data_IF_050008195573
#
_entry.id   IF_050008195573
#
_cell.length_a   1.000
_cell.length_b   1.000
_cell.length_c   1.000
_cell.angle_alpha   90.00
_cell.angle_beta   90.00
_cell.angle_gamma   90.00
#
_symmetry.space_group_name_H-M   'P 1'
#
loop_
_entity.id
_entity.type
_entity.pdbx_description
1 polymer ?
#
# COMPACT_ATOMS: atom_id res chain seq x y z
N UNK A 1 13.87 38.33 64.54
CA UNK A 1 15.37 37.84 64.15
C UNK A 1 14.93 36.74 63.13
N UNK A 2 16.18 37.12 62.21
CA UNK A 2 16.72 36.38 61.01
C UNK A 2 16.80 34.89 60.22
N UNK A 3 15.89 35.12 59.41
CA UNK A 3 15.68 33.63 58.82
C UNK A 3 17.36 33.15 58.20
N UNK A 4 17.38 32.03 58.35
CA UNK A 4 18.35 31.36 57.53
C UNK A 4 18.15 30.38 57.05
N UNK A 5 18.66 30.38 55.67
CA UNK A 5 18.57 29.49 54.34
C UNK A 5 19.64 28.10 54.65
N UNK A 6 18.89 27.09 53.85
CA UNK A 6 19.94 26.08 53.53
C UNK A 6 20.69 26.37 52.51
N UNK A 7 22.36 25.73 52.57
CA UNK A 7 22.65 25.93 51.00
C UNK A 7 22.56 23.95 50.89
N UNK A 8 22.51 24.35 48.88
CA UNK A 8 22.80 23.57 47.92
C UNK A 8 23.87 21.91 48.38
N UNK A 9 23.25 21.27 47.96
CA UNK A 9 23.80 19.62 47.50
C UNK A 9 25.22 19.95 46.86
N UNK A 10 26.42 18.89 46.81
CA UNK A 10 26.02 17.36 46.27
C UNK A 10 26.96 16.10 46.72
N UNK A 11 26.22 14.96 46.21
CA UNK A 11 26.86 13.90 45.91
C UNK A 11 28.02 13.06 46.64
N UNK A 12 27.33 11.27 46.87
CA UNK A 12 28.04 10.74 46.28
C UNK A 12 27.51 9.41 46.48
N UNK A 13 27.56 8.63 44.88
CA UNK A 13 27.11 7.52 45.42
C UNK A 13 27.24 5.56 45.99
N UNK A 14 26.60 4.83 46.48
CA UNK A 14 26.96 3.66 46.11
C UNK A 14 26.18 2.55 46.26
N UNK A 15 26.21 1.86 45.71
CA UNK A 15 25.74 0.57 45.30
C UNK A 15 24.62 -0.24 44.12
N UNK A 16 25.28 -0.69 43.12
CA UNK A 16 24.18 -1.56 42.59
C UNK A 16 23.06 -2.76 42.45
N UNK A 17 21.82 -2.54 42.50
CA UNK A 17 21.42 -3.66 42.69
C UNK A 17 21.04 -3.87 40.85
N UNK A 18 21.62 -5.35 40.63
CA UNK A 18 21.58 -5.78 39.52
C UNK A 18 19.65 -6.36 39.30
N UNK A 19 19.33 -6.08 38.29
CA UNK A 19 18.22 -7.07 37.89
C UNK A 19 17.86 -6.84 36.44
N UNK A 20 18.80 -7.80 36.21
CA UNK A 20 18.94 -8.49 34.79
C UNK A 20 16.96 -8.43 34.24
N UNK A 21 16.34 -8.01 33.66
CA UNK A 21 15.38 -8.58 32.77
C UNK A 21 15.79 -7.98 31.21
N UNK A 22 15.62 -9.59 30.76
CA UNK A 22 15.94 -10.20 29.41
C UNK A 22 14.95 -9.26 28.42
N UNK A 23 15.73 -8.44 27.53
CA UNK A 23 15.07 -7.41 26.59
C UNK A 23 15.09 -8.99 25.70
N UNK A 24 14.14 -9.54 25.17
CA UNK A 24 13.78 -10.78 24.39
C UNK A 24 13.73 -9.85 23.07
N UNK A 25 15.17 -9.96 22.42
CA UNK A 25 14.96 -10.65 21.10
C UNK A 25 13.72 -10.21 19.80
N UNK A 26 13.50 -9.12 19.28
CA UNK A 26 13.56 -9.53 17.94
C UNK A 26 14.01 -8.64 16.65
N UNK A 27 14.84 -8.23 15.90
CA UNK A 27 14.98 -7.27 14.82
C UNK A 27 13.62 -7.23 13.23
N UNK A 28 13.83 -5.96 12.95
CA UNK A 28 13.00 -5.71 12.02
C UNK A 28 12.37 -4.91 11.60
N UNK A 29 12.77 -3.75 10.83
CA UNK A 29 12.36 -2.56 11.20
C UNK A 29 10.69 -2.15 10.73
N UNK A 30 10.73 -1.29 12.06
CA UNK A 30 8.99 -1.10 12.40
C UNK A 30 9.53 0.19 13.35
N UNK A 31 8.28 1.29 13.36
CA UNK A 31 8.07 2.49 14.01
C UNK A 31 8.21 2.71 15.67
N UNK A 32 8.91 3.66 16.41
CA UNK A 32 8.77 3.30 17.41
C UNK A 32 7.96 4.49 17.61
N UNK A 33 6.52 4.40 18.15
CA UNK A 33 5.40 4.53 18.77
C UNK A 33 5.64 4.56 20.19
N UNK A 34 6.30 5.14 21.00
CA UNK A 34 5.19 5.05 22.27
C UNK A 34 5.44 6.31 23.34
N UNK A 35 4.79 7.16 23.06
CA UNK A 35 3.85 8.12 23.82
C UNK A 35 2.68 8.01 24.50
N UNK A 36 2.67 7.43 25.72
CA UNK A 36 1.26 7.50 26.41
C UNK A 36 1.79 7.58 28.14
N UNK A 37 1.39 8.61 27.94
CA UNK A 37 1.08 9.77 29.61
C UNK A 37 0.00 9.94 29.33
N UNK A 38 -0.74 9.22 30.14
CA UNK A 38 -2.38 10.27 30.69
C UNK A 38 -3.03 10.99 30.04
N UNK A 39 -4.58 10.79 30.40
CA UNK A 39 -6.01 11.61 29.79
C UNK A 39 -6.34 11.28 28.78
N UNK A 40 -7.64 10.35 28.90
CA UNK A 40 -8.44 9.84 28.41
C UNK A 40 -8.28 9.88 26.82
N UNK A 41 -7.88 8.99 25.83
CA UNK A 41 -8.14 8.89 24.53
C UNK A 41 -9.26 8.55 24.83
N UNK A 42 -10.69 8.62 24.45
CA UNK A 42 -11.96 8.23 24.22
C UNK A 42 -11.53 7.11 23.10
N UNK A 43 -11.28 6.22 22.87
CA UNK A 43 -10.91 5.32 21.48
C UNK A 43 -12.43 5.02 20.79
N UNK A 44 -12.70 6.39 20.25
CA UNK A 44 -13.69 6.55 18.99
C UNK A 44 -13.20 7.38 18.13
N UNK A 45 -12.62 6.66 17.13
CA UNK A 45 -12.53 6.28 15.74
C UNK A 45 -11.65 5.25 15.66
N UNK A 46 -12.70 4.66 14.99
CA UNK A 46 -13.22 4.25 13.06
C UNK A 46 -12.21 5.04 11.93
N UNK A 47 -11.05 5.27 12.96
CA UNK A 47 -9.53 5.35 11.68
C UNK A 47 -10.01 3.95 11.04
N UNK A 48 -10.43 3.73 9.75
CA UNK A 48 -9.56 2.92 8.73
C UNK A 48 -8.28 3.30 9.25
N UNK A 49 -7.15 2.50 9.28
CA UNK A 49 -5.97 2.33 9.63
C UNK A 49 -5.79 2.44 7.77
N UNK A 50 -5.52 3.93 7.04
CA UNK A 50 -4.68 4.58 6.68
C UNK A 50 -3.86 4.57 7.31
N UNK A 51 -2.91 3.16 7.01
CA UNK A 51 -1.76 2.92 7.22
C UNK A 51 -1.29 4.17 5.85
N UNK A 52 -0.85 4.65 6.32
CA UNK A 52 0.37 5.83 5.46
C UNK A 52 1.40 5.04 5.01
N UNK A 53 1.26 4.14 4.41
CA UNK A 53 2.04 3.63 3.27
C UNK A 53 2.46 4.73 2.31
N UNK A 54 3.24 4.75 2.23
CA UNK A 54 3.94 6.05 1.25
C UNK A 54 3.70 5.01 -0.40
N UNK A 55 2.54 4.61 -0.48
CA UNK A 55 2.11 3.37 -1.13
C UNK A 55 0.96 4.39 -2.55
N UNK A 56 0.57 4.37 -3.23
CA UNK A 56 -0.73 3.90 -4.03
C UNK A 56 -1.83 3.84 -3.44
N UNK A 57 -2.59 5.05 -3.31
CA UNK A 57 -4.16 4.82 -2.75
C UNK A 57 -5.14 4.05 -3.72
N UNK A 58 -6.26 3.97 -2.87
CA UNK A 58 -7.48 2.89 -4.26
C UNK A 58 -8.26 3.88 -5.04
N UNK A 59 -7.97 5.66 -4.56
CA UNK A 59 -8.30 6.45 -5.93
C UNK A 59 -7.27 6.32 -6.73
N UNK A 60 -5.87 6.32 -7.01
CA UNK A 60 -4.51 6.16 -8.03
C UNK A 60 -5.21 5.10 -8.47
N UNK A 61 -5.36 3.64 -7.99
CA UNK A 61 -5.55 2.59 -8.54
C UNK A 61 -6.65 2.91 -9.65
N UNK A 62 -7.69 3.46 -9.15
CA UNK A 62 -8.62 3.52 -9.75
C UNK A 62 -8.63 4.60 -11.23
N UNK A 63 -7.98 5.68 -11.29
CA UNK A 63 -7.34 6.41 -11.93
C UNK A 63 -6.28 5.42 -12.75
N UNK A 64 -5.08 4.82 -12.72
CA UNK A 64 -4.41 3.68 -13.36
C UNK A 64 -5.30 2.76 -14.21
N UNK A 65 -6.31 2.30 -13.87
CA UNK A 65 -7.25 1.30 -14.28
C UNK A 65 -7.98 2.11 -15.35
N UNK A 66 -8.41 3.28 -15.02
CA UNK A 66 -8.84 4.52 -16.18
C UNK A 66 -8.24 5.11 -17.66
N UNK A 67 -6.59 5.15 -16.95
CA UNK A 67 -5.80 5.12 -18.00
C UNK A 67 -5.32 4.19 -19.22
N UNK A 68 -5.29 2.85 -18.12
CA UNK A 68 -5.21 1.61 -19.03
C UNK A 68 -6.34 1.43 -20.18
N UNK A 69 -7.65 1.72 -19.02
CA UNK A 69 -9.28 1.53 -20.02
C UNK A 69 -9.27 2.42 -21.16
N UNK A 70 -8.51 3.73 -21.14
CA UNK A 70 -8.28 4.85 -22.22
C UNK A 70 -7.25 4.35 -23.27
N UNK A 71 -6.34 3.70 -22.43
CA UNK A 71 -5.40 3.37 -23.70
C UNK A 71 -5.94 1.55 -24.47
N UNK A 72 -6.66 1.03 -23.54
CA UNK A 72 -7.29 -0.21 -24.77
C UNK A 72 -8.27 0.02 -25.42
N UNK A 73 -9.42 1.32 -25.07
CA UNK A 73 -10.18 2.14 -26.06
C UNK A 73 -9.16 2.78 -27.35
N UNK A 74 -8.00 3.40 -27.28
CA UNK A 74 -7.40 3.96 -28.07
C UNK A 74 -6.11 3.16 -28.82
N UNK A 75 -6.14 2.17 -28.59
CA UNK A 75 -5.50 1.06 -29.15
C UNK A 75 -6.23 0.82 -30.47
N UNK A 76 -5.18 0.02 -31.27
CA UNK A 76 -5.62 -0.21 -32.99
C UNK A 76 -5.95 -1.68 -32.69
N UNK A 77 -6.19 -2.14 -31.37
CA UNK A 77 -6.71 -3.50 -31.70
C UNK A 77 -8.06 -3.93 -32.20
N UNK A 78 -8.62 -4.91 -32.42
CA UNK A 78 -9.93 -5.30 -32.89
C UNK A 78 -10.74 -4.59 -31.94
N UNK A 79 -12.06 -4.50 -32.03
CA UNK A 79 -13.54 -4.28 -31.22
C UNK A 79 -13.38 -5.07 -30.06
N UNK A 80 -13.33 -6.99 -30.70
CA UNK A 80 -13.69 -8.18 -29.88
C UNK A 80 -12.21 -8.12 -28.86
N UNK A 81 -10.99 -7.78 -28.95
CA UNK A 81 -10.18 -7.75 -28.04
C UNK A 81 -9.94 -6.62 -27.25
N UNK A 82 -10.49 -5.51 -27.62
CA UNK A 82 -10.54 -4.20 -26.38
C UNK A 82 -12.01 -4.51 -25.60
N UNK A 83 -12.94 -5.55 -26.12
CA UNK A 83 -14.29 -5.24 -25.14
C UNK A 83 -14.12 -6.27 -24.12
N UNK A 84 -13.12 -7.53 -24.88
CA UNK A 84 -12.23 -8.67 -24.00
C UNK A 84 -12.24 -8.17 -22.67
N UNK A 85 -10.55 -7.30 -22.94
CA UNK A 85 -9.75 -6.14 -21.76
C UNK A 85 -10.55 -5.65 -21.02
N UNK A 86 -11.84 -4.48 -21.77
CA UNK A 86 -12.70 -3.68 -20.93
C UNK A 86 -13.70 -4.57 -19.84
N UNK A 87 -13.98 -5.83 -20.33
CA UNK A 87 -14.75 -6.73 -19.28
C UNK A 87 -14.26 -6.88 -18.16
N UNK A 88 -12.83 -7.31 -18.10
CA UNK A 88 -11.64 -7.76 -16.97
C UNK A 88 -11.84 -6.45 -16.44
N UNK A 89 -11.15 -5.33 -16.88
CA UNK A 89 -11.34 -4.03 -16.43
C UNK A 89 -12.20 -3.66 -15.39
N UNK A 90 -13.13 -3.27 -16.07
CA UNK A 90 -14.19 -2.73 -15.56
C UNK A 90 -14.70 -3.03 -13.72
N UNK A 91 -14.78 -4.62 -13.67
CA UNK A 91 -14.98 -5.14 -12.38
C UNK A 91 -13.90 -4.66 -11.52
N UNK A 92 -12.83 -4.87 -11.76
CA UNK A 92 -11.59 -4.20 -11.21
C UNK A 92 -11.49 -2.93 -10.47
N UNK A 93 -12.06 -1.97 -11.69
CA UNK A 93 -11.99 -0.65 -11.49
C UNK A 93 -13.54 -0.28 -10.72
N UNK A 94 -14.10 -0.89 -10.51
CA UNK A 94 -15.23 -0.94 -9.46
C UNK A 94 -15.25 -1.73 -8.63
N UNK A 95 -14.61 -2.22 -8.58
CA UNK A 95 -14.30 -3.21 -6.73
C UNK A 95 -12.96 -1.83 -6.75
N UNK A 96 -12.01 -1.03 -7.25
CA UNK A 96 -10.91 -0.72 -6.35
C UNK A 96 -12.05 0.46 -5.88
N UNK A 97 -13.04 0.99 -6.55
CA UNK A 97 -13.54 2.13 -6.03
C UNK A 97 -14.61 2.61 -5.15
N UNK A 98 -14.79 0.93 -4.58
CA UNK A 98 -15.34 0.80 -3.51
C UNK A 98 -15.26 1.77 -1.94
N UNK A 99 -15.99 2.32 -0.90
CA UNK A 99 -15.27 2.42 0.15
C UNK A 99 -14.26 0.98 0.79
N UNK A 100 -14.51 0.00 0.86
CA UNK A 100 -13.82 -0.88 1.19
C UNK A 100 -13.69 -2.01 -0.65
N UNK A 101 -12.56 -1.51 -0.69
CA UNK A 101 -11.66 -2.40 -2.15
C UNK A 101 -11.49 -3.78 -1.78
N UNK A 102 -11.84 -4.53 -2.36
CA UNK A 102 -11.06 -5.62 -2.36
C UNK A 102 -9.88 -6.34 -3.28
N UNK A 103 -8.81 -6.40 -2.28
CA UNK A 103 -7.57 -6.18 -3.51
C UNK A 103 -7.50 -7.60 -4.11
N UNK A 104 -8.03 -8.31 -3.74
CA UNK A 104 -8.07 -9.91 -3.66
C UNK A 104 -8.54 -9.59 -5.20
N UNK A 105 -10.08 -9.23 -5.79
CA UNK A 105 -10.76 -9.62 -7.21
C UNK A 105 -10.00 -8.29 -7.59
N UNK A 106 -9.87 -7.84 -7.00
CA UNK A 106 -9.20 -6.52 -8.54
C UNK A 106 -7.93 -7.38 -8.74
N UNK A 107 -6.87 -7.94 -8.05
CA UNK A 107 -5.75 -8.85 -8.42
C UNK A 107 -6.60 -9.80 -9.47
N UNK A 108 -7.33 -10.07 -8.96
CA UNK A 108 -7.35 -11.35 -9.62
C UNK A 108 -8.29 -11.17 -11.13
N UNK A 109 -8.68 -10.22 -11.40
CA UNK A 109 -9.10 -8.84 -12.98
C UNK A 109 -8.15 -8.95 -13.27
N UNK A 110 -7.06 -8.01 -12.63
CA UNK A 110 -5.88 -6.95 -13.49
C UNK A 110 -4.94 -8.40 -13.79
N UNK A 111 -5.10 -9.95 -13.23
CA UNK A 111 -4.41 -10.56 -13.66
C UNK A 111 -5.24 -11.44 -15.23
N UNK A 112 -6.33 -11.62 -15.71
CA UNK A 112 -6.60 -11.51 -16.31
C UNK A 112 -6.61 -10.56 -17.48
N UNK A 113 -6.57 -9.42 -16.93
CA UNK A 113 -6.27 -8.38 -17.95
C UNK A 113 -4.55 -8.64 -18.67
N UNK A 114 -4.00 -9.25 -17.77
CA UNK A 114 -2.28 -8.99 -17.82
C UNK A 114 -2.45 -10.23 -18.80
N UNK A 115 -3.07 -11.12 -18.62
CA UNK A 115 -2.50 -12.27 -19.47
C UNK A 115 -3.55 -12.48 -20.72
N UNK A 116 -4.55 -11.99 -21.20
CA UNK A 116 -5.02 -11.17 -22.39
C UNK A 116 -3.79 -10.34 -22.98
N UNK A 117 -3.51 -9.20 -22.46
CA UNK A 117 -2.60 -8.43 -22.97
C UNK A 117 -1.45 -9.05 -23.27
N UNK A 118 -1.13 -9.71 -22.66
CA UNK A 118 0.70 -10.91 -22.76
C UNK A 118 0.73 -11.31 -23.98
N UNK A 119 -0.72 -11.94 -24.28
CA UNK A 119 -1.12 -12.90 -25.53
C UNK A 119 -1.59 -12.02 -26.87
N UNK A 120 -1.82 -10.84 -26.34
CA UNK A 120 -2.05 -9.53 -27.66
C UNK A 120 -0.45 -9.11 -27.87
N UNK A 121 0.56 -8.85 -26.77
CA UNK A 121 1.73 -8.27 -27.05
C UNK A 121 2.63 -9.22 -28.27
N UNK A 122 2.11 -10.54 -28.25
CA UNK A 122 3.03 -11.67 -29.49
C UNK A 122 2.32 -11.45 -30.54
N UNK A 123 0.82 -11.00 -30.83
CA UNK A 123 0.25 -10.61 -31.54
C UNK A 123 0.28 -9.41 -32.88
N UNK A 124 0.86 -8.45 -32.18
CA UNK A 124 0.35 -7.32 -32.77
C UNK A 124 1.06 -6.27 -32.26
N UNK A 125 1.84 -5.23 -32.69
CA UNK A 125 2.55 -3.87 -32.48
C UNK A 125 1.43 -3.17 -31.15
N UNK A 126 0.37 -3.03 -31.93
CA UNK A 126 -0.37 -2.52 -31.11
C UNK A 126 -0.55 -3.12 -29.57
N UNK A 127 -0.95 -4.06 -29.09
CA UNK A 127 -0.68 -5.39 -28.43
C UNK A 127 0.45 -5.34 -27.64
N UNK A 128 2.05 -4.74 -28.32
CA UNK A 128 3.05 -4.25 -27.31
C UNK A 128 3.22 -3.19 -27.23
N UNK A 129 2.64 -2.10 -27.75
CA UNK A 129 2.60 -0.65 -26.76
C UNK A 129 1.45 -0.99 -25.63
N UNK A 130 -0.03 -1.38 -26.21
CA UNK A 130 -0.20 -1.78 -24.40
C UNK A 130 0.00 -2.40 -23.32
N UNK A 131 0.35 -3.30 -23.91
CA UNK A 131 1.46 -4.36 -22.69
C UNK A 131 2.37 -3.33 -22.35
N UNK A 132 3.27 -2.69 -22.59
CA UNK A 132 4.28 -1.79 -21.99
C UNK A 132 3.34 -0.84 -20.94
N UNK A 133 2.40 0.09 -21.69
CA UNK A 133 1.24 0.88 -20.59
C UNK A 133 0.88 -0.27 -19.64
N UNK A 134 0.31 -0.87 -19.74
CA UNK A 134 -0.47 -2.25 -18.85
C UNK A 134 0.47 -2.45 -17.83
N UNK A 135 1.95 -3.12 -17.93
CA UNK A 135 2.91 -3.56 -17.06
C UNK A 135 3.23 -1.91 -16.26
N UNK A 136 3.40 -0.91 -16.46
CA UNK A 136 3.67 0.23 -15.96
C UNK A 136 2.66 0.34 -14.90
N UNK A 137 1.38 0.57 -14.97
CA UNK A 137 -0.14 0.64 -14.52
C UNK A 137 0.17 -0.73 -13.16
N UNK A 138 0.50 -2.52 -13.59
CA UNK A 138 0.73 -3.01 -12.81
C UNK A 138 1.69 -3.49 -11.62
N UNK A 139 2.84 -2.48 -12.11
CA UNK A 139 4.06 -2.71 -11.27
C UNK A 139 3.56 -1.05 -10.25
N UNK A 140 2.42 -0.56 -10.83
CA UNK A 140 2.75 0.38 -9.63
C UNK A 140 1.34 -0.16 -9.11
N UNK A 141 0.21 -0.60 -8.94
CA UNK A 141 -0.96 -1.06 -8.40
C UNK A 141 -0.44 -2.76 -7.70
N UNK A 142 0.24 -3.03 -7.84
CA UNK A 142 1.20 -4.58 -7.39
C UNK A 142 1.68 -4.01 -5.77
N UNK A 143 2.16 -2.96 -5.47
CA UNK A 143 2.31 -2.79 -4.43
C UNK A 143 0.95 -2.84 -3.06
N UNK A 144 0.15 -2.32 -4.01
CA UNK A 144 -1.31 -2.01 -3.53
C UNK A 144 -2.08 -3.17 -2.92
N UNK A 145 -2.04 -4.11 -3.80
CA UNK A 145 -2.77 -5.33 -3.92
C UNK A 145 -2.14 -6.32 -3.16
N UNK A 146 -0.64 -6.18 -2.42
CA UNK A 146 -0.08 -6.91 -1.70
C UNK A 146 0.52 -8.37 -2.63
N UNK A 147 0.35 -8.07 -3.82
CA UNK A 147 0.70 -9.32 -4.19
C UNK A 147 1.92 -8.90 -4.76
N UNK A 148 3.17 -10.25 -4.65
CA UNK A 148 4.38 -9.91 -5.66
C UNK A 148 4.60 -9.62 -6.83
N UNK A 149 5.62 -8.51 -7.41
CA UNK A 149 5.37 -7.97 -8.74
C UNK A 149 5.73 -9.19 -9.81
N UNK A 150 5.98 -10.40 -9.46
CA UNK A 150 6.31 -11.57 -9.90
C UNK A 150 4.85 -12.33 -10.76
N UNK A 151 3.61 -11.75 -10.50
CA UNK A 151 2.59 -11.76 -11.10
C UNK A 151 2.08 -11.22 -11.98
N UNK A 152 2.93 -10.61 -12.59
CA UNK A 152 2.53 -9.91 -13.78
C UNK A 152 3.93 -10.34 -14.58
N UNK A 153 5.15 -10.97 -14.52
CA UNK A 153 6.04 -11.54 -15.58
C UNK A 153 5.94 -12.38 -16.10
#
# INVERSE_FOLDING_TARGET
MFGKKPPSEPSKSEQPSQSQSLSNVTLTGGMVQLGQAGGDLQQHQQGELQTQQQGITSADVVTLLEQLEAAVKGSSLDPTQQEELLDYLRPAKREAAKETPSKELVGQNLKQVSETMKTLKDTSEAGKSLWQTGTDVFKTVAPWLGIAAAFFG
#
